data_IF_864173372403
#
_entry.id   IF_864173372403
#
_cell.length_a   1.000
_cell.length_b   1.000
_cell.length_c   1.000
_cell.angle_alpha   90.00
_cell.angle_beta   90.00
_cell.angle_gamma   90.00
#
_symmetry.space_group_name_H-M   'P 1'
#
loop_
_entity.id
_entity.type
_entity.pdbx_description
1 polymer ?
#
# COMPACT_ATOMS: atom_id res chain seq x y z
N UNK A 1 -15.33 3.42 -3.12
CA UNK A 1 -14.44 2.23 -2.58
C UNK A 1 -15.32 0.90 -2.28
N UNK A 2 -15.91 1.04 -1.04
CA UNK A 2 -16.59 0.37 0.15
C UNK A 2 -17.18 -0.36 -0.49
N UNK A 3 -17.98 -0.20 -1.55
CA UNK A 3 -19.01 -0.89 -2.35
C UNK A 3 -18.69 -1.71 -3.49
N UNK A 4 -17.18 -1.19 -3.70
CA UNK A 4 -16.77 -2.10 -4.79
C UNK A 4 -15.99 -3.33 -3.98
N UNK A 5 -15.75 -3.01 -2.72
CA UNK A 5 -15.69 -4.11 -2.54
C UNK A 5 -16.22 -5.69 -1.95
N UNK A 6 -17.25 -5.00 -2.12
CA UNK A 6 -18.69 -6.17 -1.82
C UNK A 6 -18.68 -7.05 -2.94
N UNK A 7 -18.35 -6.54 -4.74
CA UNK A 7 -18.19 -7.26 -5.33
C UNK A 7 -17.58 -8.38 -5.63
N UNK A 8 -18.22 -9.28 -6.54
CA UNK A 8 -17.50 -10.40 -7.01
C UNK A 8 -16.28 -10.63 -7.59
N UNK A 9 -15.47 -11.28 -7.75
CA UNK A 9 -13.96 -10.93 -8.61
C UNK A 9 -14.58 -11.15 -10.22
N UNK A 10 -14.04 -10.74 -11.53
CA UNK A 10 -14.90 -10.73 -12.58
C UNK A 10 -15.58 -9.73 -12.80
N UNK A 11 -16.18 -9.27 -11.74
CA UNK A 11 -16.82 -7.77 -12.09
C UNK A 11 -16.46 -6.25 -12.58
N UNK A 12 -16.70 -5.97 -13.77
CA UNK A 12 -16.41 -4.87 -14.30
C UNK A 12 -17.21 -3.42 -13.31
N UNK A 13 -16.06 -2.82 -12.77
CA UNK A 13 -15.81 -1.82 -12.12
C UNK A 13 -15.54 -0.09 -12.54
N UNK A 14 -16.38 0.64 -12.16
CA UNK A 14 -15.72 1.94 -12.17
C UNK A 14 -16.17 3.23 -11.35
N UNK A 15 -14.14 3.00 -11.10
CA UNK A 15 -13.86 4.06 -9.39
C UNK A 15 -13.24 5.39 -9.54
N UNK A 16 -13.87 5.98 -8.66
CA UNK A 16 -13.20 7.48 -8.79
C UNK A 16 -12.52 7.29 -7.38
N UNK A 17 -11.12 7.85 -7.46
CA UNK A 17 -9.72 8.40 -6.44
C UNK A 17 -8.87 8.88 -6.43
N UNK A 18 -8.00 9.28 -5.02
CA UNK A 18 -6.93 9.95 -5.55
C UNK A 18 -6.18 9.34 -5.04
N UNK A 19 -4.92 9.31 -6.40
CA UNK A 19 -3.54 8.36 -6.15
C UNK A 19 -3.06 8.48 -4.31
N UNK A 20 -2.24 7.39 -4.29
CA UNK A 20 -2.01 7.45 -2.50
C UNK A 20 -0.02 6.60 -2.77
N UNK A 21 -0.18 5.65 -3.73
CA UNK A 21 1.14 5.51 -4.13
C UNK A 21 1.77 5.65 -5.25
N UNK A 22 3.45 5.81 -5.62
CA UNK A 22 3.80 6.00 -6.98
C UNK A 22 3.48 4.95 -7.63
N UNK A 23 2.97 5.36 -8.90
CA UNK A 23 2.83 4.36 -9.94
C UNK A 23 4.51 3.37 -10.00
N UNK A 24 4.17 1.92 -9.84
CA UNK A 24 5.60 0.51 -9.90
C UNK A 24 6.24 1.14 -8.92
N UNK A 25 6.21 1.45 -7.26
CA UNK A 25 6.70 1.83 -6.37
C UNK A 25 6.68 0.34 -5.78
N UNK A 26 6.10 -0.55 -6.07
CA UNK A 26 5.82 -1.84 -5.65
C UNK A 26 6.04 -3.39 -6.21
N UNK A 27 6.64 -2.67 -7.85
CA UNK A 27 6.46 -3.39 -8.85
C UNK A 27 7.18 -4.60 -8.53
N UNK A 28 7.97 -4.43 -7.83
CA UNK A 28 8.78 -6.36 -7.28
C UNK A 28 8.35 -7.20 -6.34
N UNK A 29 7.36 -6.40 -5.94
CA UNK A 29 6.22 -7.29 -5.12
C UNK A 29 4.92 -7.61 -6.01
N UNK A 30 4.48 -6.35 -6.89
CA UNK A 30 3.18 -6.70 -7.48
C UNK A 30 3.31 -7.70 -8.87
N UNK A 31 5.00 -7.08 -9.64
CA UNK A 31 4.79 -7.26 -10.89
C UNK A 31 4.32 -6.71 -12.08
N UNK A 32 3.98 -5.70 -11.68
CA UNK A 32 3.02 -4.65 -12.50
C UNK A 32 3.45 -3.59 -12.13
N UNK A 33 2.87 -2.34 -12.62
CA UNK A 33 2.95 -0.86 -13.09
C UNK A 33 2.38 0.04 -12.06
N UNK A 34 1.88 -1.08 -11.11
CA UNK A 34 0.21 -0.27 -10.05
C UNK A 34 0.64 0.51 -9.15
N UNK A 35 -0.59 1.50 -8.93
CA UNK A 35 -0.25 1.95 -7.88
C UNK A 35 -2.08 2.02 -6.82
N UNK A 36 -1.99 2.42 -5.79
CA UNK A 36 -3.23 2.45 -4.82
C UNK A 36 -3.74 4.04 -5.13
N UNK A 37 -5.40 4.02 -5.41
CA UNK A 37 -5.72 4.63 -5.15
C UNK A 37 -6.88 5.05 -3.96
N UNK A 38 -7.28 5.98 -3.44
CA UNK A 38 -8.57 6.07 -2.07
C UNK A 38 -9.41 7.10 -2.63
N UNK A 39 -10.67 6.99 -2.02
CA UNK A 39 -11.93 7.83 -1.81
C UNK A 39 -11.87 8.00 -0.12
N UNK A 40 -12.90 8.80 0.77
CA UNK A 40 -13.70 9.23 1.19
C UNK A 40 -13.99 7.39 2.30
N UNK A 41 -13.56 6.63 1.73
CA UNK A 41 -14.83 4.75 2.45
C UNK A 41 -13.53 3.86 2.66
N UNK A 42 -12.64 3.70 1.26
CA UNK A 42 -11.26 2.46 1.35
C UNK A 42 -11.05 3.31 0.23
N UNK A 43 -9.62 2.05 0.57
CA UNK A 43 -8.77 1.95 -0.94
C UNK A 43 -8.95 1.08 -1.94
N UNK A 44 -8.04 1.38 -3.09
CA UNK A 44 -7.92 -0.48 -4.15
C UNK A 44 -6.93 0.30 -4.57
N UNK A 45 -6.47 -1.19 -4.91
CA UNK A 45 -4.88 -1.23 -5.94
C UNK A 45 -5.36 -1.17 -7.00
N UNK A 46 -5.04 -1.03 -7.94
CA UNK A 46 -5.09 -0.72 -9.50
C UNK A 46 -3.58 -1.55 -10.04
N UNK A 47 -3.91 -2.73 -10.54
CA UNK A 47 -3.11 -3.69 -10.97
C UNK A 47 -2.96 -3.28 -12.55
N UNK A 48 -1.65 -2.28 -12.78
CA UNK A 48 -1.82 -1.74 -14.29
C UNK A 48 -0.83 -2.54 -15.00
N UNK A 49 -0.57 -2.76 -16.53
CA UNK A 49 0.26 -3.47 -17.01
C UNK A 49 1.22 -2.75 -17.85
N UNK A 50 0.69 -1.26 -17.79
CA UNK A 50 2.02 -0.18 -18.71
C UNK A 50 1.74 1.38 -17.89
N UNK A 51 2.81 1.42 -18.07
CA UNK A 51 3.28 2.80 -17.22
C UNK A 51 2.30 4.31 -17.49
N UNK A 52 2.07 5.19 -16.45
CA UNK A 52 0.80 5.70 -16.50
C UNK A 52 1.72 7.15 -15.11
N UNK A 53 1.27 8.39 -16.13
CA UNK A 53 1.65 9.92 -16.02
C UNK A 53 0.95 10.19 -14.97
N UNK A 54 0.05 9.23 -14.27
CA UNK A 54 -0.42 9.64 -12.57
C UNK A 54 0.46 9.63 -11.82
N UNK A 55 0.24 10.50 -10.52
CA UNK A 55 1.30 11.12 -9.42
C UNK A 55 -0.11 11.07 -8.20
N UNK A 56 0.62 10.72 -6.82
CA UNK A 56 -0.22 11.08 -5.85
C UNK A 56 -0.18 12.71 -5.62
N UNK A 57 -1.91 12.28 -5.21
CA UNK A 57 -2.86 13.97 -4.93
C UNK A 57 -3.02 14.04 -6.20
N UNK A 58 -3.29 12.89 -7.69
CA UNK A 58 -4.05 12.88 -8.69
C UNK A 58 -5.31 11.93 -8.14
N UNK A 59 -6.44 13.07 -8.66
CA UNK A 59 -7.76 12.53 -9.02
C UNK A 59 -7.90 11.89 -10.28
N UNK A 60 -8.10 10.59 -10.07
CA UNK A 60 -7.88 9.63 -11.21
C UNK A 60 -9.64 8.61 -11.43
N UNK A 61 -10.10 9.04 -12.66
CA UNK A 61 -11.16 7.72 -13.07
C UNK A 61 -10.65 6.31 -13.76
N UNK A 62 -10.78 5.17 -13.26
CA UNK A 62 -10.57 4.14 -13.86
C UNK A 62 -11.79 3.27 -13.60
N UNK A 63 -12.02 2.52 -14.97
CA UNK A 63 -12.74 1.46 -15.63
C UNK A 63 -11.47 0.35 -15.69
N UNK A 64 -12.43 -0.95 -15.05
CA UNK A 64 -11.52 -2.28 -15.29
C UNK A 64 -12.09 -3.30 -14.89
N UNK A 65 -12.09 -4.53 -14.29
CA UNK A 65 -12.32 -5.90 -14.12
C UNK A 65 -12.00 -6.06 -12.32
N UNK A 66 -12.64 -6.23 -11.52
CA UNK A 66 -12.27 -6.77 -10.06
C UNK A 66 -11.12 -8.38 -10.36
N UNK A 67 -10.13 -8.35 -9.26
CA UNK A 67 -9.71 -9.31 -9.43
C UNK A 67 -8.62 -9.50 -7.94
N UNK A 68 -8.47 -11.26 -7.34
CA UNK A 68 -7.89 -11.45 -6.76
C UNK A 68 -6.13 -11.26 -6.94
N UNK A 69 -5.27 -10.59 -6.59
CA UNK A 69 -3.95 -10.72 -6.69
C UNK A 69 -3.32 -11.03 -5.00
N UNK A 70 -2.77 -12.58 -4.87
CA UNK A 70 -2.48 -13.08 -4.02
C UNK A 70 -3.26 -12.32 -2.25
N UNK A 71 -4.26 -12.50 -2.52
CA UNK A 71 -5.35 -12.16 -1.57
C UNK A 71 -5.36 -10.76 -1.67
N UNK A 72 -4.78 -9.48 -2.20
CA UNK A 72 -5.61 -8.45 -2.07
C UNK A 72 -6.32 -7.74 -3.25
N UNK A 73 -7.86 -7.94 -2.63
CA UNK A 73 -8.53 -7.54 -4.22
C UNK A 73 -8.12 -5.86 -5.10
N UNK A 74 -7.87 -6.09 -6.47
CA UNK A 74 -7.32 -4.90 -7.14
C UNK A 74 -8.83 -5.01 -8.55
N UNK A 75 -8.17 -3.70 -9.21
CA UNK A 75 -8.71 -3.57 -10.42
C UNK A 75 -7.73 -4.06 -11.07
N UNK A 76 -7.71 -5.00 -12.33
CA UNK A 76 -7.34 -4.80 -13.65
C UNK A 76 -7.87 -3.71 -14.57
N UNK A 77 -7.19 -2.42 -15.05
CA UNK A 77 -7.97 -1.48 -15.45
C UNK A 77 -8.26 -1.91 -17.33
N UNK A 78 -8.75 -1.63 -18.02
CA UNK A 78 -8.88 -1.30 -19.16
C UNK A 78 -9.13 0.06 -19.67
N UNK A 79 -9.43 1.22 -18.60
CA UNK A 79 -9.09 2.65 -18.82
C UNK A 79 -8.43 3.26 -17.50
N UNK A 80 -7.97 4.28 -17.63
CA UNK A 80 -7.31 5.09 -16.63
C UNK A 80 -7.46 6.46 -17.41
N UNK A 81 -8.59 7.54 -16.99
CA UNK A 81 -8.30 8.87 -16.81
C UNK A 81 -8.04 9.74 -15.35
N UNK A 82 -6.93 10.45 -15.85
CA UNK A 82 -6.40 11.86 -14.86
C UNK A 82 -7.39 12.58 -14.96
N UNK A 83 -8.03 12.80 -13.50
CA UNK A 83 -9.20 14.21 -13.48
C UNK A 83 -8.36 15.13 -13.18
N UNK A 84 -7.01 15.24 -13.06
CA UNK A 84 -6.10 16.68 -12.09
C UNK A 84 -6.05 16.43 -10.93
N UNK A 85 -5.26 17.18 -10.46
CA UNK A 85 -4.57 17.54 -9.11
C UNK A 85 -5.67 17.54 -8.03
N UNK A 86 -5.46 17.24 -6.98
CA UNK A 86 -6.42 17.80 -5.53
C UNK A 86 -5.55 17.63 -4.49
N UNK A 87 -5.70 17.52 -3.62
CA UNK A 87 -5.23 17.41 -2.25
C UNK A 87 -4.81 15.93 -1.56
N UNK A 88 -3.60 16.34 -1.58
CA UNK A 88 -3.36 14.67 -1.36
C UNK A 88 -3.76 14.47 -0.33
N UNK A 89 -3.98 12.63 -0.19
CA UNK A 89 -4.88 11.89 1.02
C UNK A 89 -3.74 11.69 2.33
N UNK A 90 -4.37 12.09 3.11
CA UNK A 90 -3.79 12.33 4.20
C UNK A 90 -3.64 10.85 5.32
N UNK A 91 -2.60 10.13 5.45
CA UNK A 91 -2.51 9.22 5.97
C UNK A 91 -3.15 9.03 7.07
N UNK A 92 -3.98 7.79 7.12
CA UNK A 92 -4.62 7.48 8.47
C UNK A 92 -4.20 6.95 9.90
N UNK A 93 -4.05 7.87 10.95
CA UNK A 93 -3.56 6.94 12.16
C UNK A 93 -3.97 6.04 12.93
N UNK A 94 -3.28 4.51 12.68
CA UNK A 94 -4.22 3.46 13.13
C UNK A 94 -3.40 2.42 14.17
N UNK A 95 -3.43 1.69 15.06
CA UNK A 95 -3.25 1.02 15.93
C UNK A 95 -2.64 -0.60 15.00
N UNK A 96 -1.64 -0.99 15.33
CA UNK A 96 -1.13 -2.44 14.50
C UNK A 96 -2.25 -3.38 14.63
N UNK A 97 -2.89 -3.71 15.18
CA UNK A 97 -4.62 -4.39 15.12
C UNK A 97 -5.05 -4.32 13.61
N UNK A 98 -5.21 -3.00 13.49
CA UNK A 98 -6.55 -2.52 12.64
C UNK A 98 -5.73 -2.46 11.24
N UNK A 99 -4.22 -3.22 10.86
CA UNK A 99 -3.77 -3.22 9.72
C UNK A 99 -4.57 -4.61 9.79
N UNK A 100 -5.36 -4.52 8.29
CA UNK A 100 -6.04 -5.80 8.07
C UNK A 100 -7.14 -5.82 6.55
N UNK A 101 -8.07 -6.67 6.41
CA UNK A 101 -8.76 -6.66 5.69
C UNK A 101 -9.33 -5.65 5.15
N UNK A 102 -10.01 -4.52 6.48
CA UNK A 102 -10.50 -3.51 6.19
C UNK A 102 -9.54 -2.37 6.10
N UNK A 103 -8.66 -2.38 5.96
CA UNK A 103 -7.54 -1.41 5.30
C UNK A 103 -6.96 -1.51 4.03
N UNK A 104 -6.87 -2.37 3.35
CA UNK A 104 -6.02 -2.97 2.22
C UNK A 104 -6.28 -1.74 1.56
N UNK A 105 -5.35 -1.04 0.62
CA UNK A 105 -4.91 -0.53 -0.51
C UNK A 105 -5.27 1.17 0.29
N UNK A 106 -5.16 1.00 1.37
CA UNK A 106 -5.71 2.31 2.21
C UNK A 106 -3.85 2.88 2.73
N UNK A 107 -4.09 4.22 2.61
CA UNK A 107 -2.69 4.53 2.99
C UNK A 107 -2.98 4.66 4.82
N UNK A 108 -2.15 4.36 5.61
CA UNK A 108 -2.35 4.44 7.21
C UNK A 108 -0.79 4.96 7.64
N UNK A 109 -0.99 5.58 8.81
CA UNK A 109 0.40 5.35 9.87
C UNK A 109 0.31 4.66 10.63
N UNK A 110 1.12 4.00 11.02
CA UNK A 110 1.51 3.09 12.31
C UNK A 110 2.61 3.64 13.24
N UNK A 111 2.11 3.20 14.69
CA UNK A 111 3.84 3.37 15.41
C UNK A 111 4.11 2.77 16.09
N UNK A 112 5.17 1.55 15.70
CA UNK A 112 5.39 0.32 16.53
C UNK A 112 6.86 0.10 16.91
N UNK A 113 7.12 -0.75 17.86
CA UNK A 113 8.58 -1.00 18.17
C UNK A 113 8.59 -1.95 16.94
N UNK A 114 10.72 -2.40 16.06
CA UNK A 114 10.95 -2.95 15.77
C UNK A 114 11.13 -4.31 17.07
N UNK A 115 10.64 -5.79 15.86
CA UNK A 115 10.55 -7.02 17.01
C UNK A 115 11.71 -8.14 16.16
N UNK A 116 11.86 -7.69 14.98
CA UNK A 116 12.72 -9.04 14.40
C UNK A 116 14.02 -7.98 13.71
N UNK A 117 14.69 -8.72 13.55
CA UNK A 117 15.89 -8.24 12.36
C UNK A 117 15.48 -7.61 11.04
N UNK A 118 15.94 -6.90 10.11
CA UNK A 118 15.29 -7.07 8.77
C UNK A 118 15.94 -7.96 8.31
N UNK A 119 15.12 -8.84 7.60
CA UNK A 119 15.33 -9.92 6.84
C UNK A 119 15.54 -9.52 4.94
N UNK A 120 16.86 -10.01 4.39
CA UNK A 120 17.23 -9.89 2.95
C UNK A 120 16.01 -11.16 2.23
N UNK A 121 15.69 -10.04 1.65
CA UNK A 121 13.92 -10.88 0.50
C UNK A 121 14.37 -10.81 -1.07
N UNK A 122 15.36 -9.87 -1.07
CA UNK A 122 16.04 -9.78 -2.68
C UNK A 122 15.63 -11.10 -3.79
N UNK A 123 15.01 -10.99 -4.61
CA UNK A 123 14.64 -9.12 -5.54
C UNK A 123 13.63 -8.92 -5.00
N UNK A 124 12.91 -9.19 -4.24
CA UNK A 124 11.68 -8.48 -4.11
C UNK A 124 11.48 -7.36 -3.21
N UNK A 125 12.71 -7.38 -1.61
CA UNK A 125 13.17 -6.34 -0.64
C UNK A 125 12.99 -6.75 -0.05
N UNK A 126 13.12 -6.18 1.27
CA UNK A 126 13.39 -6.44 2.42
C UNK A 126 12.21 -6.33 3.27
N UNK A 127 12.02 -7.43 4.42
CA UNK A 127 10.83 -7.00 5.71
C UNK A 127 11.42 -7.17 6.87
N UNK A 128 10.50 -6.40 8.19
CA UNK A 128 11.13 -6.88 9.36
C UNK A 128 9.47 -6.48 9.87
N UNK A 129 9.65 -6.53 11.24
CA UNK A 129 8.04 -6.90 12.04
C UNK A 129 8.25 -5.44 13.13
N UNK A 130 7.00 -4.86 13.17
CA UNK A 130 6.65 -4.27 14.39
C UNK A 130 5.62 -4.36 14.93
N UNK A 131 5.48 -3.80 16.52
CA UNK A 131 4.86 -4.06 17.09
C UNK A 131 4.43 -3.31 18.14
N UNK A 132 2.77 -3.03 18.37
CA UNK A 132 2.50 -2.02 19.16
C UNK A 132 1.89 -2.98 20.87
N UNK A 133 1.19 -2.20 22.17
CA UNK A 133 0.18 -2.89 22.65
C UNK A 133 -0.82 -3.74 21.88
N UNK A 134 -1.18 -3.76 20.81
CA UNK A 134 -2.33 -4.89 19.80
C UNK A 134 -2.07 -5.58 19.14
N UNK A 135 -0.84 -6.01 18.70
CA UNK A 135 -0.24 -6.64 17.89
C UNK A 135 1.00 -6.12 17.27
N UNK A 136 1.32 -7.15 16.21
CA UNK A 136 1.89 -7.53 15.21
C UNK A 136 1.97 -7.13 13.98
N UNK A 137 2.45 -6.46 12.87
CA UNK A 137 2.07 -6.28 11.39
C UNK A 137 3.38 -6.43 10.93
N UNK A 138 4.10 -6.93 9.56
CA UNK A 138 5.14 -6.57 8.76
C UNK A 138 5.15 -5.27 8.46
N UNK A 139 6.37 -4.64 8.19
CA UNK A 139 6.37 -3.77 7.00
C UNK A 139 7.48 -4.63 6.10
N UNK A 140 7.12 -4.15 4.70
CA UNK A 140 7.43 -4.49 3.63
C UNK A 140 7.74 -3.65 2.49
N UNK A 141 9.18 -3.66 2.26
CA UNK A 141 10.08 -2.33 1.76
C UNK A 141 10.46 -3.07 0.29
N UNK A 142 9.86 -2.45 -0.44
CA UNK A 142 9.93 -2.92 -1.88
C UNK A 142 11.44 -1.86 -2.58
N UNK A 143 11.89 -2.75 -3.55
CA UNK A 143 13.32 -2.25 -3.88
C UNK A 143 12.86 -1.17 -4.77
N UNK A 144 11.70 -0.73 -5.16
CA UNK A 144 11.87 0.40 -5.82
C UNK A 144 11.63 1.68 -5.28
N UNK A 145 11.22 1.53 -3.57
CA UNK A 145 11.36 2.52 -2.92
C UNK A 145 12.26 3.99 -2.40
N UNK A 146 13.48 3.44 -2.88
CA UNK A 146 14.74 3.24 -2.19
C UNK A 146 14.67 3.91 -0.47
N UNK A 147 14.20 2.78 -0.20
CA UNK A 147 14.51 3.09 1.35
C UNK A 147 15.37 1.99 2.09
N UNK A 148 16.27 3.07 2.51
CA UNK A 148 17.21 2.31 3.63
C UNK A 148 17.18 1.30 4.34
N UNK A 149 17.34 0.02 4.56
CA UNK A 149 17.08 -0.45 5.80
C UNK A 149 18.15 -0.83 6.38
N UNK A 150 19.32 -0.49 6.14
CA UNK A 150 20.76 -0.51 7.09
C UNK A 150 20.80 0.33 8.31
N UNK A 151 19.69 0.65 8.99
CA UNK A 151 19.79 1.57 10.03
C UNK A 151 18.90 1.06 10.86
N UNK A 152 17.95 0.20 10.29
CA UNK A 152 16.50 -0.39 11.22
C UNK A 152 17.26 -1.22 12.01
N UNK A 153 16.89 -1.75 13.25
CA UNK A 153 17.52 -2.42 14.18
C UNK A 153 16.29 -2.66 15.08
N UNK A 154 16.13 -3.99 15.41
CA UNK A 154 15.26 -4.31 16.77
C UNK A 154 15.26 -3.31 17.80
N UNK A 155 14.64 -3.33 18.74
CA UNK A 155 14.30 -2.34 19.29
C UNK A 155 14.37 -0.77 19.46
N UNK A 156 13.82 -0.20 18.16
CA UNK A 156 13.65 1.06 17.46
C UNK A 156 12.24 1.03 17.75
N UNK A 157 11.99 2.48 18.08
CA UNK A 157 10.61 2.61 17.75
C UNK A 157 10.59 3.33 16.39
N UNK A 158 9.58 3.00 15.45
CA UNK A 158 9.44 3.81 13.83
C UNK A 158 7.68 4.30 13.83
N UNK A 159 7.73 5.08 12.98
CA UNK A 159 6.75 5.60 12.63
C UNK A 159 6.72 5.27 11.37
N UNK A 160 6.22 4.17 11.05
CA UNK A 160 6.07 3.53 9.16
C UNK A 160 4.61 4.45 9.14
N UNK A 161 4.63 4.86 7.43
CA UNK A 161 3.37 5.11 6.57
C UNK A 161 3.40 4.34 5.19
N UNK A 162 2.05 4.42 4.79
CA UNK A 162 2.63 2.81 3.71
C UNK A 162 1.01 2.74 3.56
N UNK A 163 1.33 1.77 2.43
CA UNK A 163 -0.42 1.38 2.03
C UNK A 163 -0.16 0.01 2.68
N UNK A 164 -1.49 -0.26 3.11
CA UNK A 164 -1.78 -1.31 4.08
C UNK A 164 -2.13 -2.61 2.69
N UNK A 165 -1.22 -3.50 2.68
CA UNK A 165 -1.69 -4.46 1.89
C UNK A 165 -1.84 -5.79 2.62
N UNK A 166 -1.54 -7.02 1.58
CA UNK A 166 -2.06 -8.40 1.58
C UNK A 166 -0.76 -9.18 1.01
N UNK A 167 -0.13 -9.53 1.28
CA UNK A 167 -0.06 -10.83 0.62
C UNK A 167 -0.33 -12.23 1.21
N UNK A 168 -0.89 -13.29 0.42
CA UNK A 168 -1.44 -14.12 0.71
C UNK A 168 -2.28 -14.52 2.15
N UNK A 169 -1.90 -14.71 3.14
CA UNK A 169 -2.62 -14.77 4.30
C UNK A 169 -2.14 -13.72 5.42
N UNK A 170 -1.08 -13.13 4.76
CA UNK A 170 0.00 -11.79 5.80
C UNK A 170 -0.63 -10.27 5.56
N UNK A 171 -1.06 -9.73 6.42
CA UNK A 171 -0.87 -8.40 6.12
C UNK A 171 0.07 -7.77 6.69
N UNK A 172 0.52 -6.76 5.58
CA UNK A 172 1.59 -5.94 5.59
C UNK A 172 1.58 -4.12 5.41
N UNK A 173 2.16 -3.72 5.76
CA UNK A 173 2.49 -2.19 5.44
C UNK A 173 3.59 -2.01 4.59
N UNK A 174 2.81 -1.12 2.99
CA UNK A 174 4.23 -1.32 2.14
C UNK A 174 4.55 0.32 2.04
N UNK A 175 5.82 0.67 2.57
CA UNK A 175 6.20 2.17 2.76
C UNK A 175 6.66 2.82 1.66
N UNK A 176 6.01 3.76 0.60
CA UNK A 176 6.26 4.12 -0.52
C UNK A 176 7.41 4.88 -0.90
N UNK A 177 8.40 5.63 -0.09
CA UNK A 177 9.44 6.49 0.02
C UNK A 177 10.31 6.42 1.15
N UNK A 178 11.33 6.97 1.36
CA UNK A 178 12.40 6.88 2.51
C UNK A 178 11.50 8.65 3.76
N UNK A 179 10.37 8.85 3.17
CA UNK A 179 10.23 9.85 4.36
C UNK A 179 9.01 9.19 4.81
N UNK A 180 8.37 7.84 4.72
CA UNK A 180 7.71 7.09 5.15
C UNK A 180 8.12 6.13 6.47
N UNK A 181 9.24 6.26 6.55
CA UNK A 181 9.81 5.36 7.67
C UNK A 181 10.66 6.32 8.71
N UNK A 182 10.43 6.41 9.41
CA UNK A 182 11.25 7.40 10.52
C UNK A 182 11.23 6.60 11.83
N UNK A 183 12.15 6.83 12.54
CA UNK A 183 12.66 6.61 14.02
C UNK A 183 12.17 7.69 14.44
N UNK A 184 11.83 7.16 15.94
CA UNK A 184 11.51 7.70 16.80
C UNK A 184 12.33 7.76 18.12
N UNK A 185 12.38 8.95 18.62
CA UNK A 185 13.78 9.00 20.16
C UNK A 185 13.03 8.16 21.17
#
# INVERSE_FOLDING_TARGET
MAQVRTLSAGATVTVVGTVTTPPGAFASSFLDVGFGIQDRTAGIYISASAPTDVVPGTSVRVTGSLADQSGLLVVRPTSIVSLGPVDAVAPRPVVVRVVGESTEASLVTVVGRVTSAVVDDLPYGYKFTIADRTGETTVFVNTQTGIDVSAIRAGQTLRVTGMSSQYEDHYEIDPRSPADVVVLP
#
